data_IF_941308189183
#
_entry.id   IF_941308189183
#
_cell.length_a   1.000
_cell.length_b   1.000
_cell.length_c   1.000
_cell.angle_alpha   90.00
_cell.angle_beta   90.00
_cell.angle_gamma   90.00
#
_symmetry.space_group_name_H-M   'P 1'
#
loop_
_entity.id
_entity.type
_entity.pdbx_description
1 polymer ?
#
# COMPACT_ATOMS: atom_id res chain seq x y z
N UNK A 1 -39.51 -9.36 -7.23
CA UNK A 1 -40.92 -9.53 -7.15
C UNK A 1 -40.14 -11.18 -7.53
N UNK A 2 -41.22 -12.44 -7.32
CA UNK A 2 -41.23 -13.57 -7.74
C UNK A 2 -42.23 -14.32 -8.01
N UNK A 3 -42.22 -14.79 -9.49
CA UNK A 3 -42.70 -15.12 -10.44
C UNK A 3 -42.86 -16.66 -10.54
N UNK A 4 -43.69 -17.60 -10.99
CA UNK A 4 -44.03 -19.06 -10.83
C UNK A 4 -42.54 -19.39 -11.81
N UNK A 5 -42.38 -18.28 -12.88
CA UNK A 5 -41.27 -19.20 -13.98
C UNK A 5 -39.74 -17.94 -13.69
N UNK A 6 -39.79 -16.88 -13.16
CA UNK A 6 -38.88 -16.11 -12.79
C UNK A 6 -38.77 -15.13 -11.71
N UNK A 7 -37.39 -14.98 -11.25
CA UNK A 7 -36.78 -14.27 -9.72
C UNK A 7 -36.78 -12.68 -11.04
N UNK A 8 -37.44 -12.07 -10.25
CA UNK A 8 -37.21 -10.18 -11.39
C UNK A 8 -37.01 -9.49 -9.73
N UNK A 9 -35.70 -8.62 -10.39
CA UNK A 9 -34.93 -8.04 -8.80
C UNK A 9 -34.96 -6.33 -9.46
N UNK A 10 -35.39 -5.40 -9.16
CA UNK A 10 -35.59 -4.72 -9.82
C UNK A 10 -35.18 -3.50 -8.92
N UNK A 11 -34.37 -2.66 -9.60
CA UNK A 11 -33.59 -1.34 -8.63
C UNK A 11 -33.33 0.04 -9.41
N UNK A 12 -33.11 1.06 -8.71
CA UNK A 12 -33.35 2.18 -9.47
C UNK A 12 -31.68 3.19 -9.29
N UNK A 13 -31.04 3.54 -10.70
CA UNK A 13 -29.98 4.43 -10.60
C UNK A 13 -30.28 5.94 -10.33
N UNK A 14 -29.70 6.59 -9.69
CA UNK A 14 -30.01 7.46 -9.29
C UNK A 14 -28.89 8.75 -9.53
N UNK A 15 -28.98 9.10 -10.82
CA UNK A 15 -27.95 11.05 -10.84
C UNK A 15 -28.65 11.77 -10.32
N UNK A 16 -27.82 12.40 -9.63
CA UNK A 16 -28.00 13.22 -8.81
C UNK A 16 -26.46 14.50 -8.71
N UNK A 17 -26.34 15.12 -10.24
CA UNK A 17 -25.67 16.21 -10.04
C UNK A 17 -25.12 17.00 -8.76
N UNK A 18 -23.88 17.25 -8.87
CA UNK A 18 -23.54 18.16 -7.79
C UNK A 18 -23.65 19.54 -7.60
N UNK A 19 -24.17 20.56 -7.00
CA UNK A 19 -23.91 21.55 -7.17
C UNK A 19 -23.14 22.63 -7.45
N UNK A 20 -22.94 23.45 -8.79
CA UNK A 20 -22.35 23.92 -9.12
C UNK A 20 -21.73 25.19 -8.62
N UNK A 21 -20.41 25.52 -8.57
CA UNK A 21 -19.75 26.31 -7.78
C UNK A 21 -20.38 27.98 -7.75
N UNK A 22 -21.41 28.02 -8.79
CA UNK A 22 -22.11 29.25 -8.71
C UNK A 22 -23.65 28.84 -8.49
N UNK A 23 -24.58 29.12 -7.36
CA UNK A 23 -25.79 28.79 -6.87
C UNK A 23 -26.79 29.07 -7.72
N UNK A 24 -26.73 30.18 -9.41
CA UNK A 24 -27.20 30.57 -9.70
C UNK A 24 -27.58 29.93 -11.03
N UNK A 25 -26.76 28.72 -11.48
CA UNK A 25 -26.39 28.16 -12.75
C UNK A 25 -26.79 26.33 -12.56
N UNK A 26 -27.59 26.29 -13.28
CA UNK A 26 -27.60 24.55 -13.29
C UNK A 26 -27.27 23.96 -14.53
N UNK A 27 -26.41 23.30 -14.54
CA UNK A 27 -25.71 23.06 -15.89
C UNK A 27 -26.17 21.21 -16.06
N UNK A 28 -26.76 20.31 -15.09
CA UNK A 28 -27.08 19.08 -15.28
C UNK A 28 -28.34 18.71 -14.80
N UNK A 29 -29.20 18.37 -15.25
CA UNK A 29 -30.85 17.79 -14.27
C UNK A 29 -30.46 16.73 -13.88
N UNK A 30 -30.73 16.47 -12.15
CA UNK A 30 -31.08 15.12 -11.52
C UNK A 30 -31.88 13.93 -12.70
N UNK A 31 -31.75 12.79 -12.74
CA UNK A 31 -32.58 11.73 -13.11
C UNK A 31 -32.37 9.95 -12.66
N UNK A 32 -33.49 9.44 -12.54
CA UNK A 32 -33.89 8.25 -12.36
C UNK A 32 -33.85 7.36 -13.37
N UNK A 33 -32.85 6.25 -13.54
CA UNK A 33 -33.09 5.37 -14.47
C UNK A 33 -33.53 3.74 -13.62
N UNK A 34 -34.56 3.33 -13.85
CA UNK A 34 -35.26 1.69 -13.27
C UNK A 34 -34.18 0.70 -14.21
N UNK A 35 -33.92 -0.30 -13.60
CA UNK A 35 -32.86 -1.04 -13.55
C UNK A 35 -33.90 -3.04 -12.88
N UNK A 36 -33.80 -3.55 -14.26
CA UNK A 36 -34.54 -4.65 -13.53
C UNK A 36 -33.76 -6.19 -14.45
N UNK A 37 -33.55 -7.35 -13.17
CA UNK A 37 -32.91 -8.18 -13.63
C UNK A 37 -33.77 -9.57 -13.78
N UNK A 38 -34.23 -10.54 -14.79
CA UNK A 38 -35.08 -11.32 -14.68
C UNK A 38 -34.29 -12.82 -15.00
N UNK A 39 -34.37 -13.79 -13.67
CA UNK A 39 -33.79 -15.11 -13.64
C UNK A 39 -34.36 -15.86 -13.91
N UNK A 40 -34.28 -17.12 -14.66
CA UNK A 40 -35.36 -18.20 -14.44
C UNK A 40 -34.84 -19.03 -13.46
N UNK A 41 -36.40 -19.57 -13.00
CA UNK A 41 -36.28 -20.26 -11.50
C UNK A 41 -36.16 -21.89 -11.87
N UNK A 42 -35.76 -22.32 -11.43
CA UNK A 42 -35.33 -24.10 -11.52
C UNK A 42 -35.37 -24.75 -10.41
N UNK A 43 -36.79 -25.80 -10.41
CA UNK A 43 -37.42 -26.52 -9.28
C UNK A 43 -36.58 -27.16 -8.58
N UNK A 44 -35.36 -27.31 -8.88
CA UNK A 44 -34.48 -28.11 -7.66
C UNK A 44 -33.35 -27.26 -7.57
N UNK A 45 -33.83 -26.52 -5.83
CA UNK A 45 -33.06 -26.02 -4.86
C UNK A 45 -32.28 -26.96 -4.14
N UNK A 46 -31.00 -26.76 -4.16
CA UNK A 46 -30.10 -27.45 -3.09
C UNK A 46 -30.36 -26.27 -1.85
N UNK A 47 -30.48 -26.71 -1.02
CA UNK A 47 -30.16 -26.07 0.73
C UNK A 47 -29.14 -25.63 0.71
N UNK A 48 -28.04 -25.08 -0.08
CA UNK A 48 -26.60 -24.61 -0.01
C UNK A 48 -26.61 -22.79 0.06
N UNK A 49 -26.34 -22.03 1.18
CA UNK A 49 -26.38 -20.80 0.73
C UNK A 49 -25.79 -20.72 -0.67
N UNK A 50 -26.25 -19.59 -1.53
CA UNK A 50 -25.72 -19.21 -2.25
C UNK A 50 -24.44 -18.31 -2.19
N UNK A 51 -23.34 -19.11 -2.60
CA UNK A 51 -22.05 -17.96 -2.64
C UNK A 51 -21.77 -17.44 -3.60
N UNK A 52 -22.28 -16.15 -3.09
CA UNK A 52 -22.24 -15.18 -4.50
C UNK A 52 -20.92 -15.42 -5.06
N UNK A 53 -21.00 -15.87 -6.63
CA UNK A 53 -20.07 -15.85 -7.11
C UNK A 53 -19.41 -14.36 -8.17
N UNK A 54 -20.56 -13.26 -7.72
CA UNK A 54 -20.04 -11.83 -8.12
C UNK A 54 -18.77 -11.44 -8.34
N UNK A 55 -18.16 -11.87 -9.24
CA UNK A 55 -16.98 -10.87 -9.64
C UNK A 55 -17.43 -9.61 -10.20
N UNK A 56 -17.20 -8.45 -9.56
CA UNK A 56 -17.67 -7.49 -9.67
C UNK A 56 -17.18 -6.89 -11.10
N UNK A 57 -17.94 -7.30 -12.38
CA UNK A 57 -17.11 -6.17 -13.29
C UNK A 57 -17.77 -4.77 -13.11
N UNK A 58 -17.13 -3.96 -12.32
CA UNK A 58 -17.22 -2.50 -12.21
C UNK A 58 -17.01 -1.91 -13.65
N UNK A 59 -17.23 -1.96 -14.48
CA UNK A 59 -16.99 -0.39 -15.07
C UNK A 59 -17.78 0.43 -14.34
N UNK A 60 -17.18 1.45 -14.26
CA UNK A 60 -17.69 2.92 -14.45
C UNK A 60 -17.31 3.58 -12.80
N UNK A 61 -16.68 4.79 -12.92
CA UNK A 61 -16.60 5.64 -12.02
C UNK A 61 -15.81 6.15 -10.96
N UNK A 62 -14.61 6.48 -11.32
CA UNK A 62 -14.00 7.50 -10.18
C UNK A 62 -14.24 7.64 -8.81
N UNK A 63 -14.89 7.58 -7.97
CA UNK A 63 -14.29 7.75 -7.03
C UNK A 63 -13.14 7.01 -6.62
N UNK A 64 -12.20 7.76 -6.56
CA UNK A 64 -11.04 6.98 -6.37
C UNK A 64 -11.28 5.83 -4.77
N UNK A 65 -10.67 4.68 -5.85
CA UNK A 65 -10.68 3.57 -4.53
C UNK A 65 -9.43 3.50 -3.96
N UNK A 66 -9.47 3.99 -2.75
CA UNK A 66 -8.69 4.43 -2.26
C UNK A 66 -8.09 3.86 -1.09
N UNK A 67 -7.26 2.60 -1.59
CA UNK A 67 -6.28 1.42 -0.93
C UNK A 67 -5.43 2.49 0.41
N UNK A 68 -6.33 1.80 1.71
CA UNK A 68 -5.67 2.54 2.73
C UNK A 68 -4.25 1.49 2.95
N UNK A 69 -3.31 2.28 2.95
CA UNK A 69 -1.72 1.87 3.62
C UNK A 69 -1.72 2.46 4.79
N UNK A 70 -1.12 1.33 5.50
CA UNK A 70 -0.70 1.75 6.52
C UNK A 70 1.11 1.21 6.97
N UNK A 71 1.55 2.06 7.79
CA UNK A 71 2.64 2.20 8.61
C UNK A 71 2.45 1.86 9.81
N UNK A 72 2.95 0.59 10.40
CA UNK A 72 3.55 -0.03 11.52
C UNK A 72 4.60 -0.23 12.37
N UNK A 73 4.81 0.00 13.76
CA UNK A 73 6.27 -0.05 14.26
C UNK A 73 6.16 -1.45 15.32
N UNK A 74 6.50 -2.46 14.57
CA UNK A 74 6.91 -3.99 15.24
C UNK A 74 7.45 -4.06 16.16
N UNK A 75 7.48 -5.15 17.13
CA UNK A 75 8.02 -5.84 18.05
C UNK A 75 9.10 -6.36 17.12
N UNK A 76 10.14 -6.86 18.10
CA UNK A 76 11.20 -7.42 17.19
C UNK A 76 11.22 -9.27 16.91
N UNK A 77 9.92 -9.53 16.95
CA UNK A 77 9.48 -10.51 16.95
C UNK A 77 8.45 -11.08 15.66
N UNK A 78 7.88 -9.51 15.33
CA UNK A 78 7.17 -9.35 14.19
C UNK A 78 5.62 -9.74 14.59
N UNK A 79 5.21 -10.02 15.83
CA UNK A 79 4.22 -10.92 16.30
C UNK A 79 2.96 -9.82 16.78
N UNK A 80 3.36 -8.84 17.14
CA UNK A 80 2.38 -7.14 17.27
C UNK A 80 3.03 -5.86 17.18
N UNK A 81 2.23 -5.47 16.95
CA UNK A 81 2.62 -3.57 17.07
C UNK A 81 3.21 -3.11 18.40
N UNK A 82 4.33 -2.65 18.32
CA UNK A 82 5.08 -2.15 19.78
C UNK A 82 4.17 -1.26 20.49
N UNK A 83 4.42 -1.56 21.65
CA UNK A 83 3.36 -0.18 22.80
C UNK A 83 4.28 0.62 23.11
N UNK A 84 5.55 0.66 22.89
CA UNK A 84 6.38 1.76 23.43
C UNK A 84 6.98 2.69 21.77
N UNK A 85 6.97 4.04 22.15
CA UNK A 85 7.86 4.92 20.95
C UNK A 85 8.62 4.91 21.27
N UNK A 86 9.27 4.76 22.69
CA UNK A 86 10.94 4.94 22.77
C UNK A 86 11.48 3.91 22.48
N UNK A 87 12.63 4.55 21.81
CA UNK A 87 14.18 3.85 21.23
C UNK A 87 15.00 3.93 22.16
N UNK A 88 16.32 3.31 22.19
CA UNK A 88 18.10 3.97 22.66
C UNK A 88 18.69 3.79 21.22
N UNK A 89 19.85 4.23 21.01
CA UNK A 89 20.56 4.45 19.92
C UNK A 89 21.36 2.92 20.22
N UNK A 90 21.61 2.35 18.66
CA UNK A 90 21.29 0.62 18.85
C UNK A 90 20.57 -0.31 18.67
N UNK A 91 19.16 0.19 19.11
CA UNK A 91 18.02 -0.55 18.94
C UNK A 91 17.82 -0.17 17.58
N UNK A 92 16.78 -1.10 17.34
CA UNK A 92 16.12 -1.30 15.74
C UNK A 92 15.03 -0.74 15.74
N UNK A 93 14.30 -0.19 14.76
CA UNK A 93 13.31 0.32 13.79
C UNK A 93 12.59 -0.62 13.19
N UNK A 94 11.71 -1.85 13.66
CA UNK A 94 11.07 -2.85 12.87
C UNK A 94 9.90 -2.31 11.97
N UNK A 95 9.91 -1.70 11.16
CA UNK A 95 8.43 -1.05 10.42
C UNK A 95 7.56 -2.24 9.67
N UNK A 96 6.77 -2.14 9.37
CA UNK A 96 5.96 -3.65 8.41
C UNK A 96 4.43 -2.36 8.16
N UNK A 97 5.07 -2.21 6.72
CA UNK A 97 4.21 -1.47 5.75
C UNK A 97 3.05 -2.97 4.82
N UNK A 98 1.49 -2.49 5.27
CA UNK A 98 0.53 -2.63 4.94
C UNK A 98 -0.21 -2.19 4.01
N UNK A 99 -1.04 -3.40 3.02
CA UNK A 99 -2.29 -2.27 2.22
C UNK A 99 -3.60 -3.03 2.55
N UNK A 100 -4.91 -2.53 2.80
CA UNK A 100 -5.80 -3.04 2.61
C UNK A 100 -6.42 -4.03 1.18
N UNK A 101 -6.51 -4.79 1.01
CA UNK A 101 -6.80 -4.91 -0.58
C UNK A 101 -8.27 -6.32 -0.45
N UNK A 102 -8.76 -5.60 0.56
CA UNK A 102 -10.12 -6.07 0.78
C UNK A 102 -11.18 -5.92 -0.78
N UNK A 103 -11.85 -6.45 -1.60
CA UNK A 103 -12.25 -6.72 -2.98
C UNK A 103 -11.51 -5.89 -3.84
N UNK A 104 -10.17 -6.36 -3.97
CA UNK A 104 -9.25 -5.52 -4.83
C UNK A 104 -8.69 -6.84 -5.55
N UNK A 105 -8.50 -6.48 -6.95
CA UNK A 105 -7.25 -7.92 -7.28
C UNK A 105 -6.41 -7.82 -6.34
N UNK A 106 -5.39 -9.00 -6.36
CA UNK A 106 -4.41 -9.33 -5.66
C UNK A 106 -3.11 -8.23 -6.21
N UNK A 107 -2.46 -7.42 -5.04
CA UNK A 107 -2.10 -6.46 -5.54
C UNK A 107 -0.25 -7.17 -4.82
N UNK A 108 0.66 -6.33 -4.94
CA UNK A 108 1.90 -6.40 -4.00
C UNK A 108 2.15 -5.22 -3.89
N UNK A 109 2.72 -4.79 -2.62
CA UNK A 109 3.20 -3.90 -1.61
C UNK A 109 4.57 -2.97 -1.91
N UNK A 110 4.89 -2.27 -2.02
CA UNK A 110 6.45 -1.48 -2.57
C UNK A 110 6.61 -0.15 -1.53
N UNK A 111 7.42 0.33 -0.98
CA UNK A 111 7.62 1.18 -0.39
C UNK A 111 8.70 1.94 -1.39
N UNK A 112 8.48 3.25 -1.84
CA UNK A 112 8.84 4.01 -2.78
C UNK A 112 10.62 5.27 -2.06
N UNK A 113 10.03 5.62 -1.10
CA UNK A 113 10.92 6.51 -0.83
C UNK A 113 10.23 6.31 1.32
N UNK A 114 11.29 6.43 1.99
CA UNK A 114 11.23 7.21 3.10
C UNK A 114 11.76 7.87 3.53
N UNK A 115 11.57 9.08 4.05
CA UNK A 115 12.33 10.44 4.84
C UNK A 115 11.90 10.38 6.26
N UNK A 116 12.90 10.61 7.06
CA UNK A 116 13.03 10.92 8.42
C UNK A 116 13.11 12.67 8.64
N UNK A 117 12.27 12.87 9.62
CA UNK A 117 12.58 14.28 10.06
C UNK A 117 12.35 14.73 11.77
N UNK A 118 12.63 15.40 11.93
CA UNK A 118 12.90 15.95 13.46
C UNK A 118 11.46 16.45 13.82
N UNK A 119 10.52 17.28 12.77
CA UNK A 119 8.98 18.15 12.83
C UNK A 119 7.85 16.93 11.76
N UNK A 120 7.01 16.93 12.32
CA UNK A 120 5.99 16.42 11.25
C UNK A 120 5.61 16.88 10.05
N UNK A 121 6.54 18.14 9.85
CA UNK A 121 6.53 19.34 8.83
C UNK A 121 7.52 18.52 7.53
N UNK A 122 6.78 17.98 6.27
CA UNK A 122 8.07 17.82 5.43
C UNK A 122 8.61 18.71 4.35
N UNK A 123 8.51 19.42 5.00
CA UNK A 123 9.52 21.24 4.15
C UNK A 123 10.93 21.24 5.41
N UNK A 124 10.58 20.53 6.65
CA UNK A 124 11.88 20.59 7.43
C UNK A 124 13.31 20.77 7.06
N UNK A 125 14.08 21.78 6.90
CA UNK A 125 15.88 21.89 6.25
C UNK A 125 16.32 20.55 6.50
N UNK A 126 16.18 20.00 7.96
CA UNK A 126 17.00 18.03 8.38
C UNK A 126 16.29 16.95 8.00
N UNK A 127 16.52 16.50 6.78
CA UNK A 127 15.59 15.11 6.03
C UNK A 127 17.09 14.42 6.41
N UNK A 128 16.36 12.83 6.16
CA UNK A 128 16.91 11.63 6.26
C UNK A 128 16.44 11.08 5.35
N UNK A 129 16.82 10.68 4.22
CA UNK A 129 16.27 9.41 3.56
C UNK A 129 16.92 8.58 3.83
N UNK A 130 16.42 7.23 4.05
CA UNK A 130 16.94 5.86 4.30
C UNK A 130 16.34 4.82 3.63
N UNK A 131 14.94 5.05 2.83
CA UNK A 131 15.01 4.41 1.55
C UNK A 131 14.75 5.17 0.37
N UNK A 132 15.19 5.49 -0.65
CA UNK A 132 15.28 6.22 -1.80
C UNK A 132 15.39 5.41 -3.51
N UNK A 133 15.49 6.20 -4.48
CA UNK A 133 15.21 5.62 -5.75
C UNK A 133 14.42 4.20 -5.80
N UNK A 134 13.22 4.58 -5.60
CA UNK A 134 12.49 3.36 -5.42
C UNK A 134 12.36 2.36 -5.32
N UNK A 135 12.83 2.26 -4.15
CA UNK A 135 12.93 1.09 -2.83
C UNK A 135 14.12 0.62 -2.86
N UNK A 136 15.48 1.31 -3.00
CA UNK A 136 16.60 1.01 -2.56
C UNK A 136 16.61 1.61 -0.82
N UNK A 137 16.60 0.68 0.19
CA UNK A 137 17.17 1.04 1.26
C UNK A 137 18.91 1.19 1.37
N UNK A 138 19.01 2.82 1.08
CA UNK A 138 20.42 3.06 1.59
C UNK A 138 21.08 3.25 2.51
N UNK A 139 20.37 3.20 3.34
CA UNK A 139 21.01 2.94 4.60
C UNK A 139 21.61 2.12 4.93
N UNK A 140 21.25 0.82 4.95
CA UNK A 140 21.86 -0.67 4.84
C UNK A 140 23.13 -0.48 3.86
N UNK A 141 23.74 0.22 3.28
CA UNK A 141 25.22 0.60 2.51
C UNK A 141 26.26 1.23 3.53
N UNK A 142 25.60 2.03 4.75
CA UNK A 142 26.38 2.72 5.33
C UNK A 142 27.21 1.41 6.33
N UNK A 143 28.78 1.90 6.14
CA UNK A 143 29.67 0.85 7.13
C UNK A 143 28.87 0.89 8.54
N UNK A 144 28.35 1.40 9.35
CA UNK A 144 27.72 1.44 10.62
C UNK A 144 26.16 0.74 10.50
N UNK A 145 25.56 1.00 9.60
CA UNK A 145 24.05 0.39 9.31
C UNK A 145 24.13 -0.72 9.16
N UNK A 146 22.94 -1.48 9.75
CA UNK A 146 22.51 -3.06 9.39
C UNK A 146 21.41 -3.08 9.11
N UNK A 147 20.46 -2.28 8.44
CA UNK A 147 19.09 -1.54 7.71
C UNK A 147 18.94 -3.08 6.72
N UNK A 148 17.46 -3.34 7.01
CA UNK A 148 17.57 -4.01 5.44
C UNK A 148 16.08 -4.93 5.22
N UNK A 149 15.15 -4.89 3.68
CA UNK A 149 14.42 -5.36 3.99
C UNK A 149 14.55 -6.96 4.58
N UNK A 150 13.37 -7.35 5.05
CA UNK A 150 12.79 -8.91 5.68
C UNK A 150 12.64 -9.82 4.27
N UNK A 151 13.39 -10.45 3.99
CA UNK A 151 13.39 -11.74 2.86
C UNK A 151 13.16 -13.11 3.72
N UNK A 152 12.00 -13.98 3.29
CA UNK A 152 11.04 -13.67 2.06
C UNK A 152 9.65 -12.67 3.03
N UNK A 153 8.53 -12.32 2.03
CA UNK A 153 7.64 -11.41 2.52
C UNK A 153 6.73 -12.57 3.42
N UNK A 154 5.95 -11.74 4.13
CA UNK A 154 5.08 -12.53 4.88
C UNK A 154 3.56 -13.13 3.78
N UNK A 155 3.34 -12.16 3.30
CA UNK A 155 2.39 -11.80 2.10
C UNK A 155 2.54 -10.41 1.23
N UNK A 156 2.22 -10.68 -0.50
CA UNK A 156 2.15 -9.83 -0.94
C UNK A 156 1.90 -8.30 -1.00
N UNK A 157 1.06 -8.25 -0.65
CA UNK A 157 0.51 -7.26 0.14
C UNK A 157 1.19 -6.51 1.05
N UNK A 158 2.38 -7.22 1.85
CA UNK A 158 2.94 -6.51 3.42
C UNK A 158 4.54 -6.57 2.47
N UNK A 159 5.42 -5.81 3.36
CA UNK A 159 6.64 -5.74 3.54
C UNK A 159 6.96 -4.93 4.51
N UNK A 160 8.36 -5.52 4.76
CA UNK A 160 8.90 -5.56 6.19
C UNK A 160 10.09 -5.07 6.15
N UNK A 161 10.80 -3.80 6.78
CA UNK A 161 11.91 -3.49 7.08
C UNK A 161 12.62 -3.45 8.14
N UNK A 162 13.97 -3.31 8.57
CA UNK A 162 14.46 -2.77 10.08
C UNK A 162 15.67 -2.14 9.50
N UNK A 163 15.94 -0.64 10.46
CA UNK A 163 16.32 0.33 10.45
C UNK A 163 16.63 0.45 11.54
N UNK A 164 18.18 1.31 11.45
CA UNK A 164 19.01 1.04 13.00
C UNK A 164 18.18 2.64 13.41
N UNK A 165 18.21 2.67 14.48
CA UNK A 165 17.50 3.84 15.50
C UNK A 165 18.84 4.87 15.54
N UNK A 166 18.32 6.17 14.80
CA UNK A 166 19.35 6.95 15.19
C UNK A 166 18.57 8.55 15.69
N UNK A 167 19.34 9.35 15.45
CA UNK A 167 19.02 10.55 15.99
C UNK A 167 19.21 11.75 15.09
N UNK A 168 18.67 12.91 15.19
CA UNK A 168 18.98 14.30 14.86
C UNK A 168 20.22 14.65 15.27
N UNK A 169 21.11 15.23 14.85
CA UNK A 169 22.77 16.16 15.67
C UNK A 169 21.72 17.73 15.84
N UNK A 170 21.68 18.08 16.85
CA UNK A 170 21.37 19.16 17.74
C UNK A 170 20.11 19.14 17.59
N UNK A 171 19.25 18.32 17.54
CA UNK A 171 17.65 18.26 17.95
C UNK A 171 17.85 18.34 19.27
N UNK A 172 16.71 18.87 20.10
CA UNK A 172 16.57 18.88 21.61
C UNK A 172 15.49 18.05 21.97
N UNK A 173 14.96 17.98 21.11
CA UNK A 173 13.32 16.96 20.76
C UNK A 173 13.12 15.44 21.52
N UNK A 174 14.62 15.31 20.85
CA UNK A 174 14.75 13.43 20.44
C UNK A 174 13.75 12.74 19.82
N UNK A 175 12.95 13.30 18.93
CA UNK A 175 11.97 12.97 18.24
C UNK A 175 12.10 12.51 16.80
N UNK A 176 11.47 11.37 16.17
CA UNK A 176 11.90 10.84 14.83
C UNK A 176 10.54 10.66 14.28
N UNK A 177 9.77 11.65 13.32
CA UNK A 177 9.07 11.88 12.19
C UNK A 177 9.34 10.58 10.87
N UNK A 178 8.57 9.62 10.54
CA UNK A 178 9.17 9.26 9.39
C UNK A 178 8.01 8.99 8.71
N UNK A 179 7.94 9.31 7.28
CA UNK A 179 7.30 9.68 6.48
C UNK A 179 7.55 8.71 5.03
N UNK A 180 6.70 7.98 4.71
CA UNK A 180 6.85 6.92 3.32
C UNK A 180 5.94 6.88 2.36
N UNK A 181 6.47 6.83 1.06
CA UNK A 181 5.42 6.67 -0.36
C UNK A 181 5.70 5.97 -0.21
N UNK A 182 4.28 4.76 -0.39
CA UNK A 182 3.76 3.51 -0.29
C UNK A 182 2.94 3.45 -1.78
N UNK A 183 3.38 2.41 -2.54
CA UNK A 183 2.97 2.22 -3.75
C UNK A 183 2.93 0.47 -4.13
N UNK A 184 1.45 -0.11 -4.80
CA UNK A 184 1.64 -1.44 -5.31
C UNK A 184 1.25 -1.35 -6.37
N UNK A 185 1.86 -2.57 -7.48
CA UNK A 185 1.64 -3.11 -8.68
C UNK A 185 0.55 -4.69 -8.26
N UNK A 186 -0.25 -5.12 -9.78
CA UNK A 186 -0.57 -5.84 -9.09
C UNK A 186 0.73 -7.96 -8.84
N UNK A 187 -0.18 -8.44 -8.31
CA UNK A 187 1.25 -9.23 -7.43
C UNK A 187 1.74 -10.34 -8.55
N UNK A 188 1.19 -10.28 -9.95
CA UNK A 188 1.71 -11.19 -10.71
C UNK A 188 2.81 -10.59 -12.15
N UNK A 189 2.68 -9.11 -11.61
CA UNK A 189 4.04 -8.63 -12.29
C UNK A 189 5.02 -8.61 -11.77
N UNK A 190 6.20 -9.06 -12.56
CA UNK A 190 7.50 -9.32 -12.20
C UNK A 190 7.86 -8.01 -11.80
N UNK A 191 8.60 -7.78 -10.61
CA UNK A 191 9.60 -6.08 -10.28
C UNK A 191 10.50 -5.66 -11.38
N UNK A 192 10.04 -4.45 -11.66
CA UNK A 192 11.23 -3.89 -11.95
C UNK A 192 11.90 -2.69 -11.34
N UNK A 193 12.35 -1.76 -11.92
CA UNK A 193 13.90 -0.69 -11.65
C UNK A 193 12.77 0.19 -10.86
N UNK A 194 11.34 0.56 -10.99
CA UNK A 194 10.67 1.21 -10.49
C UNK A 194 9.67 0.42 -9.34
N UNK A 195 9.64 -0.58 -9.40
CA UNK A 195 8.95 -1.39 -8.70
C UNK A 195 9.68 -2.57 -7.65
N UNK A 196 10.53 -2.32 -6.80
CA UNK A 196 11.72 -3.35 -6.25
C UNK A 196 11.72 -2.54 -5.00
N UNK A 197 12.21 -3.96 -3.86
CA UNK A 197 12.74 -3.46 -2.78
C UNK A 197 13.81 -3.77 -2.71
N UNK A 198 15.17 -3.27 -2.15
CA UNK A 198 16.43 -3.99 -2.46
C UNK A 198 17.04 -3.21 -1.30
N UNK A 199 17.99 -4.33 -0.49
CA UNK A 199 18.79 -4.22 0.38
C UNK A 199 20.47 -4.10 -0.43
N UNK A 200 21.03 -3.41 0.29
CA UNK A 200 22.59 -3.78 0.09
C UNK A 200 23.11 -4.83 1.32
N UNK A 201 23.24 -6.14 0.42
CA UNK A 201 24.39 -7.35 1.22
C UNK A 201 25.91 -6.55 1.52
N UNK A 202 26.54 -6.46 2.50
CA UNK A 202 27.32 -6.02 2.97
C UNK A 202 28.40 -7.25 2.76
N UNK A 203 28.12 -8.67 3.23
CA UNK A 203 29.30 -9.52 2.74
C UNK A 203 29.34 -9.94 1.49
N UNK A 204 28.04 -9.69 0.35
CA UNK A 204 28.54 -9.89 -1.33
C UNK A 204 29.36 -8.79 -1.23
N UNK A 205 28.99 -7.26 -0.67
CA UNK A 205 29.14 -5.78 -2.08
C UNK A 205 27.84 -5.97 -2.99
N UNK A 206 27.25 -6.52 -2.91
CA UNK A 206 25.64 -5.82 -3.70
C UNK A 206 24.52 -6.08 -3.01
N UNK A 207 24.09 -4.97 -4.15
CA UNK A 207 22.66 -5.22 -3.90
C UNK A 207 21.61 -6.56 -4.36
N UNK A 208 20.62 -6.80 -3.28
CA UNK A 208 19.55 -7.76 -3.63
C UNK A 208 18.10 -7.68 -3.24
N UNK A 209 17.78 -7.88 -4.33
CA UNK A 209 16.08 -7.83 -4.33
C UNK A 209 15.61 -8.73 -3.18
N UNK A 210 14.57 -8.28 -2.70
CA UNK A 210 13.36 -9.14 -2.19
C UNK A 210 13.02 -10.03 -3.10
N UNK A 211 12.61 -10.00 -3.89
CA UNK A 211 12.18 -10.74 -5.53
C UNK A 211 12.49 -9.85 -6.67
N UNK A 212 12.31 -10.94 -7.31
CA UNK A 212 12.49 -11.02 -8.76
C UNK A 212 14.20 -11.17 -9.52
N UNK A 213 14.72 -10.58 -10.18
CA UNK A 213 16.31 -10.55 -10.65
C UNK A 213 16.96 -9.74 -9.93
N UNK A 214 17.92 -10.52 -9.99
CA UNK A 214 19.40 -9.83 -9.20
C UNK A 214 19.81 -8.00 -9.89
N UNK A 215 19.82 -8.48 -10.82
CA UNK A 215 19.34 -6.91 -12.16
C UNK A 215 18.67 -5.45 -11.49
N UNK A 216 18.01 -5.94 -11.19
CA UNK A 216 16.52 -4.81 -10.87
C UNK A 216 17.12 -4.00 -10.22
N UNK A 217 18.00 -4.29 -9.32
CA UNK A 217 18.90 -3.57 -7.80
C UNK A 217 19.81 -2.66 -8.61
N UNK A 218 20.40 -3.24 -9.94
CA UNK A 218 21.44 -2.76 -10.44
C UNK A 218 21.84 -1.11 -10.15
N UNK A 219 19.96 0.14 -10.43
CA UNK A 219 20.36 1.16 -10.67
C UNK A 219 20.01 1.93 -9.15
N UNK A 220 20.38 1.18 -8.14
CA UNK A 220 20.61 1.62 -6.71
C UNK A 220 22.01 1.51 -6.35
N UNK A 221 22.91 1.16 -7.05
CA UNK A 221 24.40 1.32 -7.01
C UNK A 221 24.18 2.87 -7.21
N UNK A 222 24.17 3.30 -8.76
CA UNK A 222 23.99 4.76 -9.37
C UNK A 222 23.27 5.51 -8.74
N UNK A 223 22.39 5.25 -7.47
CA UNK A 223 21.55 6.41 -7.00
C UNK A 223 20.74 7.20 -8.13
N UNK A 224 19.91 6.19 -9.14
CA UNK A 224 19.30 6.81 -10.03
C UNK A 224 18.50 5.61 -10.83
N UNK A 225 17.24 5.57 -9.82
CA UNK A 225 16.39 4.63 -10.44
C UNK A 225 14.91 5.80 -11.41
#
# INVERSE_FOLDING_TARGET
QVTPDTLVYSTSLNYKPAPAGNPVVVRSSPAVVPIECHYPRRDNVSSNGVKPTWVPFRSTLSSEEKLPFSLRLMNDDWSAERVSTIFQLGEVFHFQADVNTENHAPLRLFVDNCVATPTPNWSSSLQYAFIDFSGCLVDGQLEDATSTFISPRPRQDVLQFAVDAFKFPGDTSNLVYITCHLKVSLADQAPDPLNKACSFNKASNLWAPVEGTWDVCSCCEMRSC
#
